data_IF_394779880327
#
_entry.id   IF_394779880327
#
_cell.length_a   1.000
_cell.length_b   1.000
_cell.length_c   1.000
_cell.angle_alpha   90.00
_cell.angle_beta   90.00
_cell.angle_gamma   90.00
#
_symmetry.space_group_name_H-M   'P 1'
#
loop_
_entity.id
_entity.type
_entity.pdbx_description
1 polymer ?
#
# COMPACT_ATOMS: atom_id res chain seq x y z
N UNK A 1 -26.22 5.50 16.12
CA UNK A 1 -27.79 6.61 15.49
C UNK A 1 -26.18 8.37 16.02
N UNK A 2 -25.59 8.66 14.50
CA UNK A 2 -24.59 9.65 14.27
C UNK A 2 -25.76 10.66 13.76
N UNK A 3 -25.96 12.28 14.98
CA UNK A 3 -26.83 13.18 14.24
C UNK A 3 -26.40 13.67 13.18
N UNK A 4 -26.58 14.10 12.00
CA UNK A 4 -26.92 15.00 11.28
C UNK A 4 -26.13 16.30 11.28
N UNK A 5 -24.65 16.28 11.68
CA UNK A 5 -24.26 17.79 11.79
C UNK A 5 -24.67 18.62 10.47
N UNK A 6 -25.64 19.78 10.16
CA UNK A 6 -26.01 20.54 9.02
C UNK A 6 -25.05 21.18 8.69
N UNK A 7 -24.21 21.03 7.27
CA UNK A 7 -23.68 21.21 6.23
C UNK A 7 -24.07 22.18 5.97
N UNK A 8 -23.45 24.04 6.78
CA UNK A 8 -24.05 24.90 5.79
C UNK A 8 -24.14 24.51 4.59
N UNK A 9 -25.14 25.06 3.94
CA UNK A 9 -25.31 25.32 2.88
C UNK A 9 -24.68 26.55 2.09
N UNK A 10 -23.79 26.00 1.10
CA UNK A 10 -23.32 27.11 1.07
C UNK A 10 -21.53 27.51 0.94
N UNK A 11 -20.93 26.32 0.84
CA UNK A 11 -19.47 26.41 0.89
C UNK A 11 -19.39 25.57 -0.36
N UNK A 12 -18.45 25.82 -1.51
CA UNK A 12 -17.88 25.04 -2.80
C UNK A 12 -17.17 24.01 -2.37
N UNK A 13 -16.86 23.88 -1.46
CA UNK A 13 -16.17 22.60 -0.99
C UNK A 13 -16.13 21.78 0.18
N UNK A 14 -17.55 22.00 0.39
CA UNK A 14 -18.05 21.23 1.77
C UNK A 14 -17.83 19.96 2.14
N UNK A 15 -18.12 18.81 0.76
CA UNK A 15 -17.95 17.96 0.86
C UNK A 15 -16.31 17.19 0.90
N UNK A 16 -15.86 17.76 0.40
CA UNK A 16 -13.85 17.40 0.30
C UNK A 16 -13.59 17.94 1.79
N UNK A 17 -13.42 18.72 2.30
CA UNK A 17 -13.83 19.13 3.75
C UNK A 17 -14.00 17.68 4.83
N UNK A 18 -14.91 17.76 4.38
CA UNK A 18 -15.73 16.90 5.38
C UNK A 18 -14.78 15.28 5.17
N UNK A 19 -14.46 14.98 4.15
CA UNK A 19 -13.60 13.73 3.42
C UNK A 19 -12.56 14.06 4.13
N UNK A 20 -11.68 15.38 3.89
CA UNK A 20 -10.34 15.72 4.65
C UNK A 20 -10.40 15.57 6.29
N UNK A 21 -11.27 15.79 6.84
CA UNK A 21 -11.20 16.19 8.10
C UNK A 21 -11.87 14.46 8.95
N UNK A 22 -12.62 13.85 8.13
CA UNK A 22 -12.73 12.05 8.82
C UNK A 22 -11.64 11.55 8.57
N UNK A 23 -10.64 12.16 7.76
CA UNK A 23 -9.32 11.52 7.10
C UNK A 23 -8.27 11.64 8.34
N UNK A 24 -8.01 12.75 9.04
CA UNK A 24 -7.50 13.31 9.74
C UNK A 24 -7.58 12.85 11.25
N UNK A 25 -9.33 12.94 11.57
CA UNK A 25 -9.15 12.65 12.47
C UNK A 25 -9.21 10.94 12.80
N UNK A 26 -9.47 9.87 11.63
CA UNK A 26 -9.33 8.98 11.64
C UNK A 26 -7.75 8.49 12.11
N UNK A 27 -6.55 9.27 11.21
CA UNK A 27 -5.48 9.12 11.55
C UNK A 27 -4.94 9.28 13.12
N UNK A 28 -5.83 10.41 13.64
CA UNK A 28 -5.41 10.64 14.85
C UNK A 28 -6.15 9.91 16.03
N UNK A 29 -6.98 8.67 15.54
CA UNK A 29 -7.48 7.66 16.22
C UNK A 29 -6.68 6.42 16.38
N UNK A 30 -5.78 6.65 14.95
CA UNK A 30 -4.73 5.44 14.76
C UNK A 30 -4.04 5.58 15.60
N UNK A 31 -3.18 6.54 15.67
CA UNK A 31 -1.70 7.32 16.67
C UNK A 31 -2.32 7.04 17.98
N UNK A 32 -3.07 7.45 18.35
CA UNK A 32 -3.87 7.18 19.97
C UNK A 32 -3.84 5.76 19.94
N UNK A 33 -4.21 4.66 19.41
CA UNK A 33 -4.07 3.59 19.65
C UNK A 33 -2.68 2.53 19.64
N UNK A 34 -1.98 3.54 18.71
CA UNK A 34 -0.27 2.70 19.15
C UNK A 34 0.36 2.77 20.10
N UNK A 35 -0.31 3.92 20.98
CA UNK A 35 0.56 4.34 21.95
C UNK A 35 -0.07 3.49 23.27
N UNK A 36 -1.59 2.87 23.31
CA UNK A 36 -2.00 2.37 24.33
C UNK A 36 -1.44 0.35 24.61
N UNK A 37 -0.46 0.48 25.39
CA UNK A 37 -0.01 -0.74 25.50
C UNK A 37 -0.22 -1.76 26.26
N UNK A 38 -0.85 -3.26 26.11
CA UNK A 38 -1.17 -4.68 26.03
C UNK A 38 -0.62 -4.78 27.81
N UNK A 39 -1.52 -4.90 28.53
CA UNK A 39 -1.05 -5.45 29.99
C UNK A 39 -0.31 -6.30 30.24
N UNK A 40 0.63 -6.53 31.32
CA UNK A 40 1.66 -7.91 31.69
C UNK A 40 3.07 -7.83 30.62
N UNK A 41 3.64 -6.93 30.71
CA UNK A 41 4.86 -6.48 29.54
C UNK A 41 5.45 -5.07 30.40
N UNK A 42 6.70 -5.61 30.79
CA UNK A 42 7.36 -4.75 31.17
C UNK A 42 8.04 -3.98 29.80
N UNK A 43 7.51 -2.37 29.53
CA UNK A 43 8.02 -1.34 29.10
C UNK A 43 9.36 -0.76 28.76
N UNK A 44 10.46 -1.33 29.97
CA UNK A 44 11.96 -1.24 29.77
C UNK A 44 12.81 -2.31 29.18
N UNK A 45 12.93 -3.36 29.90
CA UNK A 45 13.56 -4.08 29.40
C UNK A 45 12.92 -4.94 27.59
N UNK A 46 11.70 -4.13 27.51
CA UNK A 46 11.16 -4.01 25.76
C UNK A 46 12.35 -3.26 25.02
N UNK A 47 12.14 -1.94 25.57
CA UNK A 47 12.85 -0.84 24.87
C UNK A 47 14.39 -1.64 24.69
N UNK A 48 15.02 -2.23 25.58
CA UNK A 48 16.45 -2.85 25.48
C UNK A 48 16.74 -3.87 24.30
N UNK A 49 15.53 -4.72 24.05
CA UNK A 49 15.39 -5.70 23.50
C UNK A 49 15.36 -5.13 22.23
N UNK A 50 14.26 -3.87 21.71
CA UNK A 50 14.33 -3.60 20.36
C UNK A 50 15.66 -2.62 20.48
N UNK A 51 16.29 -1.97 21.17
CA UNK A 51 17.09 -1.13 20.61
C UNK A 51 18.38 -2.48 20.29
N UNK A 52 18.60 -3.66 20.70
CA UNK A 52 19.56 -4.66 20.57
C UNK A 52 19.38 -5.04 19.13
N UNK A 53 18.04 -4.80 18.45
CA UNK A 53 17.69 -5.88 17.20
C UNK A 53 17.11 -5.44 16.59
N UNK A 54 17.77 -3.91 16.12
CA UNK A 54 16.71 -2.18 15.49
C UNK A 54 17.05 -2.74 14.00
N UNK A 55 17.86 -3.48 13.43
CA UNK A 55 18.71 -3.83 12.42
C UNK A 55 17.68 -5.07 11.23
N UNK A 56 17.16 -5.79 12.40
CA UNK A 56 16.42 -6.98 11.91
C UNK A 56 14.94 -6.96 11.47
N UNK A 57 14.68 -8.32 11.18
CA UNK A 57 13.13 -8.54 10.72
C UNK A 57 12.34 -7.89 11.97
N UNK A 58 12.26 -7.64 13.10
CA UNK A 58 11.47 -6.70 13.86
C UNK A 58 11.57 -5.27 13.54
N UNK A 59 12.82 -4.75 13.54
CA UNK A 59 12.77 -3.15 12.87
C UNK A 59 11.66 -2.67 11.73
N UNK A 60 11.69 -4.36 11.03
CA UNK A 60 10.60 -3.56 9.72
C UNK A 60 9.17 -3.85 10.35
N UNK A 61 8.85 -4.80 11.03
CA UNK A 61 7.42 -5.19 11.43
C UNK A 61 7.13 -3.72 12.06
N UNK A 62 8.17 -2.93 12.93
CA UNK A 62 8.23 -1.86 13.86
C UNK A 62 8.04 -0.77 13.12
N UNK A 63 8.38 -0.83 11.97
CA UNK A 63 8.77 0.53 11.20
C UNK A 63 6.69 0.49 9.87
N UNK A 64 6.25 -0.69 9.84
CA UNK A 64 4.99 -1.06 9.33
C UNK A 64 3.95 -0.56 10.55
N UNK A 65 4.18 -1.19 11.33
CA UNK A 65 2.97 -0.59 12.53
C UNK A 65 3.22 0.57 12.98
N UNK A 66 4.16 1.60 12.46
CA UNK A 66 4.31 2.77 12.95
C UNK A 66 5.05 3.15 14.71
N UNK A 67 6.06 1.75 15.09
CA UNK A 67 6.44 2.28 16.29
C UNK A 67 5.52 1.24 17.50
N UNK A 68 4.41 0.92 16.99
CA UNK A 68 3.60 0.19 17.58
C UNK A 68 3.98 -1.41 18.30
N UNK A 69 4.99 -1.39 17.33
CA UNK A 69 5.60 -3.00 18.04
C UNK A 69 6.50 -2.68 19.05
N UNK A 70 7.38 -1.42 19.04
CA UNK A 70 8.48 -1.12 20.15
C UNK A 70 7.97 -0.78 21.51
N UNK A 71 6.57 -0.38 21.21
CA UNK A 71 6.00 0.10 22.89
C UNK A 71 5.17 -1.05 22.86
N UNK A 72 4.95 -2.26 22.25
CA UNK A 72 3.71 -3.27 22.28
C UNK A 72 2.42 -2.76 22.15
N UNK A 73 2.03 -1.97 21.81
CA UNK A 73 0.72 -1.53 21.60
C UNK A 73 -0.31 -2.44 21.17
N UNK A 74 -1.35 -2.32 21.28
CA UNK A 74 -2.85 -2.78 20.58
C UNK A 74 -2.70 -2.97 19.25
N UNK A 75 -1.92 -2.35 18.54
CA UNK A 75 -2.20 -2.28 17.29
C UNK A 75 -0.53 -2.81 16.90
N UNK A 76 0.31 -3.70 17.97
CA UNK A 76 1.67 -3.80 17.15
C UNK A 76 1.53 -5.15 15.87
N UNK A 77 0.92 -5.57 15.89
CA UNK A 77 0.55 -6.36 14.86
C UNK A 77 0.23 -5.83 13.20
N UNK A 78 0.28 -4.66 13.51
CA UNK A 78 -0.08 -3.28 12.87
C UNK A 78 -1.47 -4.08 11.72
N UNK A 79 -1.29 -3.67 9.88
CA UNK A 79 -2.18 -4.13 9.20
C UNK A 79 -1.60 -5.44 8.26
N UNK A 80 -0.49 -6.10 8.47
CA UNK A 80 0.19 -7.29 8.25
C UNK A 80 -0.91 -8.41 8.13
N UNK A 81 -1.55 -8.73 9.30
CA UNK A 81 -2.17 -10.08 9.33
C UNK A 81 -3.32 -9.84 7.76
N UNK A 82 -3.86 -8.98 8.06
CA UNK A 82 -4.69 -8.18 6.87
C UNK A 82 -4.13 -7.92 5.07
N UNK A 83 -3.00 -7.53 5.26
CA UNK A 83 -2.37 -7.29 3.73
C UNK A 83 -1.97 -8.45 3.25
N UNK A 84 -1.65 -9.82 4.20
CA UNK A 84 -1.32 -11.46 3.69
C UNK A 84 -2.57 -11.64 3.77
N UNK A 85 -3.57 -11.88 4.33
CA UNK A 85 -4.92 -12.37 3.92
C UNK A 85 -5.34 -11.70 2.53
N UNK A 86 -5.28 -10.67 2.33
CA UNK A 86 -5.82 -10.02 1.36
C UNK A 86 -5.04 -10.41 -0.11
N UNK A 87 -3.65 -10.70 -0.04
CA UNK A 87 -3.03 -11.27 -1.30
C UNK A 87 -3.12 -12.51 -1.42
N UNK A 88 -3.08 -13.27 -0.44
CA UNK A 88 -3.70 -14.94 -0.41
C UNK A 88 -5.28 -15.37 -1.00
N UNK A 89 -6.09 -14.15 -0.17
CA UNK A 89 -7.66 -14.38 -1.03
C UNK A 89 -7.91 -13.80 -2.72
N UNK A 90 -6.96 -12.83 -2.93
CA UNK A 90 -6.62 -12.56 -4.56
C UNK A 90 -5.87 -13.15 -5.12
N UNK A 91 -4.61 -14.28 -4.90
CA UNK A 91 -4.36 -15.20 -5.58
C UNK A 91 -5.32 -16.42 -5.55
N UNK A 92 -5.95 -16.90 -4.23
CA UNK A 92 -7.32 -17.86 -4.53
C UNK A 92 -8.15 -17.93 -5.54
N UNK A 93 -8.37 -16.67 -6.14
CA UNK A 93 -9.45 -15.87 -6.71
C UNK A 93 -9.32 -16.21 -8.08
N UNK A 94 -8.62 -16.15 -8.12
CA UNK A 94 -7.58 -16.65 -9.65
C UNK A 94 -7.14 -18.19 -10.06
N UNK A 95 -7.42 -19.18 -8.47
CA UNK A 95 -6.53 -20.09 -8.82
C UNK A 95 -8.25 -21.49 -9.04
N UNK A 96 -9.00 -20.90 -7.69
CA UNK A 96 -9.97 -21.30 -7.42
C UNK A 96 -11.06 -20.73 -8.51
N UNK A 97 -12.04 -22.08 -8.93
CA UNK A 97 -13.04 -21.80 -10.13
C UNK A 97 -14.18 -21.15 -9.39
N UNK A 98 -14.42 -21.53 -7.90
CA UNK A 98 -15.40 -21.04 -7.39
C UNK A 98 -15.54 -19.89 -6.65
N UNK A 99 -14.26 -18.75 -6.69
CA UNK A 99 -13.92 -17.45 -6.32
C UNK A 99 -13.74 -17.00 -7.38
N UNK A 100 -13.21 -17.31 -8.56
CA UNK A 100 -13.69 -16.37 -9.94
C UNK A 100 -14.80 -16.58 -10.69
N UNK A 101 -15.76 -17.52 -10.04
CA UNK A 101 -17.16 -16.94 -10.56
C UNK A 101 -17.81 -15.99 -9.73
N UNK A 102 -17.31 -16.22 -8.40
CA UNK A 102 -17.92 -14.63 -7.37
C UNK A 102 -17.36 -13.62 -7.90
N UNK A 103 -15.89 -13.88 -8.25
CA UNK A 103 -15.40 -12.03 -8.68
C UNK A 103 -16.18 -11.62 -10.38
N UNK A 104 -16.77 -12.50 -11.13
CA UNK A 104 -17.52 -12.29 -11.84
C UNK A 104 -19.08 -11.70 -11.83
N UNK A 105 -19.51 -12.11 -10.69
CA UNK A 105 -20.88 -11.43 -9.96
C UNK A 105 -21.12 -9.73 -9.88
N UNK A 106 -19.67 -9.17 -9.99
CA UNK A 106 -19.81 -7.74 -9.79
C UNK A 106 -19.55 -7.50 -8.21
N UNK A 107 -20.60 -6.58 -7.71
CA UNK A 107 -20.48 -5.80 -6.73
C UNK A 107 -20.91 -7.22 -5.79
N UNK A 108 -21.91 -7.56 -5.80
CA UNK A 108 -22.32 -9.19 -4.91
C UNK A 108 -21.34 -9.93 -4.32
N UNK A 109 -20.38 -10.10 -5.58
CA UNK A 109 -19.37 -11.08 -5.45
C UNK A 109 -18.20 -10.67 -4.57
N UNK A 110 -17.56 -9.19 -5.20
CA UNK A 110 -16.76 -8.73 -4.14
C UNK A 110 -17.17 -8.58 -2.62
N UNK A 111 -18.24 -7.98 -2.31
CA UNK A 111 -18.59 -8.09 -1.01
C UNK A 111 -17.82 -9.41 -0.49
N UNK A 112 -18.35 -10.78 -0.94
CA UNK A 112 -18.14 -11.92 -0.54
C UNK A 112 -16.63 -12.00 0.06
N UNK A 113 -15.80 -11.84 -1.11
CA UNK A 113 -14.34 -12.13 -1.19
C UNK A 113 -14.24 -11.07 -0.01
N UNK A 114 -14.30 -9.82 0.24
CA UNK A 114 -14.10 -8.84 1.37
C UNK A 114 -14.30 -9.50 2.66
N UNK A 115 -15.38 -10.43 2.65
CA UNK A 115 -15.60 -10.97 4.24
C UNK A 115 -14.96 -12.10 3.88
N UNK A 116 -14.49 -12.70 3.17
CA UNK A 116 -13.51 -14.08 3.15
C UNK A 116 -12.27 -13.74 3.53
N UNK A 117 -11.61 -12.41 3.05
CA UNK A 117 -10.71 -11.69 4.01
C UNK A 117 -10.57 -11.10 4.74
N UNK A 118 -11.59 -10.58 5.49
CA UNK A 118 -12.16 -10.40 7.04
C UNK A 118 -11.68 -12.12 7.67
N UNK A 119 -12.57 -12.67 7.52
CA UNK A 119 -11.96 -14.35 8.60
C UNK A 119 -10.75 -14.48 8.20
N UNK A 120 -9.86 -14.53 7.01
CA UNK A 120 -8.66 -15.14 6.86
C UNK A 120 -7.61 -14.37 7.29
N UNK A 121 -7.96 -12.73 7.77
CA UNK A 121 -7.52 -11.73 8.82
C UNK A 121 -7.19 -12.61 10.30
N UNK A 122 -8.52 -12.26 10.53
CA UNK A 122 -8.65 -13.25 11.89
C UNK A 122 -8.25 -14.00 12.02
N UNK A 123 -8.43 -14.90 11.18
CA UNK A 123 -7.27 -16.49 11.70
C UNK A 123 -6.07 -16.40 11.55
N UNK A 124 -4.76 -15.73 10.56
CA UNK A 124 -3.62 -15.16 10.40
C UNK A 124 -3.63 -13.99 11.75
N UNK A 125 -4.20 -13.25 12.38
CA UNK A 125 -4.35 -12.69 13.51
C UNK A 125 -3.91 -13.58 14.56
N UNK A 126 -4.78 -14.22 14.81
CA UNK A 126 -4.59 -15.18 15.59
C UNK A 126 -3.45 -16.11 15.35
N UNK A 127 -2.83 -16.99 14.85
CA UNK A 127 -1.31 -17.13 14.86
C UNK A 127 -0.50 -16.76 15.11
N UNK A 128 -0.52 -15.12 14.28
CA UNK A 128 0.50 -14.58 14.98
C UNK A 128 0.37 -13.81 16.38
N UNK A 129 -0.82 -13.19 16.50
CA UNK A 129 -0.65 -12.94 18.14
C UNK A 129 -0.16 -13.93 18.98
N UNK A 130 -0.59 -15.28 18.82
CA UNK A 130 -0.55 -16.44 19.81
C UNK A 130 1.20 -16.63 19.54
N UNK A 131 1.86 -16.89 18.65
CA UNK A 131 3.11 -16.78 18.26
C UNK A 131 3.92 -15.89 19.09
N UNK A 132 3.87 -14.35 18.69
CA UNK A 132 4.39 -13.49 19.47
C UNK A 132 4.23 -13.85 21.46
N UNK A 133 3.00 -13.63 21.46
CA UNK A 133 2.50 -13.90 22.81
C UNK A 133 3.48 -15.38 23.82
N UNK A 134 3.88 -16.31 22.47
CA UNK A 134 4.88 -17.47 23.04
C UNK A 134 6.24 -17.26 22.92
N UNK A 135 6.75 -16.70 21.92
CA UNK A 135 7.92 -15.89 22.09
C UNK A 135 8.39 -14.79 23.16
N UNK A 136 7.57 -14.10 23.19
CA UNK A 136 7.99 -12.87 24.53
C UNK A 136 8.02 -13.56 26.02
N UNK A 137 7.20 -14.53 26.25
CA UNK A 137 7.00 -15.59 27.21
C UNK A 137 9.05 -16.55 27.25
N UNK A 138 9.34 -16.52 26.37
CA UNK A 138 10.80 -17.60 26.18
C UNK A 138 11.63 -16.54 26.78
N UNK A 139 11.43 -14.42 26.40
CA UNK A 139 12.51 -14.07 27.15
C UNK A 139 12.55 -13.68 28.95
N UNK A 140 13.42 -13.95 29.49
CA UNK A 140 13.28 -13.57 30.80
C UNK A 140 13.52 -12.52 31.37
N UNK A 141 12.31 -12.03 32.13
CA UNK A 141 11.99 -10.93 32.88
C UNK A 141 11.03 -9.52 31.72
N UNK A 142 10.90 -10.15 30.55
CA UNK A 142 9.97 -9.57 30.60
C UNK A 142 8.21 -9.53 30.55
N UNK A 143 7.90 -10.62 30.67
CA UNK A 143 6.38 -10.78 30.98
C UNK A 143 6.62 -10.90 32.40
N UNK A 144 5.26 -9.80 32.87
CA UNK A 144 5.45 -9.70 35.11
C UNK A 144 4.93 -10.94 35.09
N UNK A 145 3.72 -11.99 34.66
CA UNK A 145 3.03 -13.34 35.54
C UNK A 145 2.97 -13.96 33.69
N UNK A 146 3.84 -14.92 33.77
CA UNK A 146 4.22 -15.74 32.20
C UNK A 146 2.66 -17.04 32.53
N UNK A 147 2.17 -17.30 31.80
CA UNK A 147 1.23 -17.92 31.77
C UNK A 147 -0.27 -18.29 30.70
N UNK A 148 -1.14 -18.59 30.85
CA UNK A 148 -2.50 -18.60 30.27
C UNK A 148 -2.72 -17.47 30.23
N UNK A 149 -3.39 -16.87 31.45
CA UNK A 149 -3.85 -15.72 31.47
C UNK A 149 -3.26 -14.88 30.57
N UNK A 150 -2.18 -14.50 30.45
CA UNK A 150 -0.98 -13.32 29.82
C UNK A 150 -1.39 -13.71 28.08
N UNK A 151 -1.38 -15.18 27.97
CA UNK A 151 -1.59 -15.38 26.74
C UNK A 151 -2.97 -14.94 25.89
N UNK A 152 -3.97 -15.46 26.73
CA UNK A 152 -5.02 -14.84 26.19
C UNK A 152 -5.41 -13.23 26.31
N UNK A 153 -5.08 -12.53 27.28
CA UNK A 153 -4.96 -11.38 26.96
C UNK A 153 -4.62 -10.40 26.05
N UNK A 154 -2.91 -11.04 25.67
CA UNK A 154 -2.59 -10.57 24.92
C UNK A 154 -2.90 -11.05 23.05
N UNK A 155 -3.44 -12.30 23.05
CA UNK A 155 -3.93 -12.63 22.06
C UNK A 155 -5.30 -11.81 21.42
N UNK A 156 -6.08 -11.74 22.64
CA UNK A 156 -7.18 -11.02 22.54
C UNK A 156 -7.07 -8.97 21.97
N UNK A 157 -6.25 -8.89 22.56
CA UNK A 157 -5.64 -7.38 22.47
C UNK A 157 -5.29 -6.88 20.91
N UNK A 158 -4.25 -8.22 20.49
CA UNK A 158 -3.44 -7.59 19.08
C UNK A 158 -4.56 -8.08 17.89
N UNK A 159 -5.14 -9.17 18.21
CA UNK A 159 -6.61 -9.76 17.10
C UNK A 159 -7.73 -8.53 17.27
N UNK A 160 -7.89 -8.00 18.11
CA UNK A 160 -8.54 -6.97 18.70
C UNK A 160 -8.06 -5.76 17.51
N UNK A 161 -7.10 -5.23 18.00
CA UNK A 161 -6.42 -4.17 17.37
C UNK A 161 -6.39 -4.00 15.66
N UNK A 162 -5.99 -5.25 15.49
CA UNK A 162 -5.58 -5.89 14.13
C UNK A 162 -7.12 -4.96 13.17
N UNK A 163 -8.28 -6.20 13.41
CA UNK A 163 -9.68 -5.84 13.21
C UNK A 163 -9.79 -4.74 13.41
N UNK A 164 -9.56 -4.06 14.47
CA UNK A 164 -10.19 -2.33 14.51
C UNK A 164 -9.60 -1.43 13.57
N UNK A 165 -8.34 -1.56 12.75
CA UNK A 165 -7.35 -1.35 11.79
C UNK A 165 -7.44 -1.74 10.74
N UNK A 166 -7.99 -2.64 10.10
CA UNK A 166 -9.04 -3.46 9.11
C UNK A 166 -9.80 -2.80 8.59
N UNK A 167 -10.86 -2.66 10.34
CA UNK A 167 -12.02 -1.68 10.06
C UNK A 167 -12.12 -0.36 9.59
N UNK A 168 -10.97 0.55 10.22
CA UNK A 168 -10.61 1.86 10.08
C UNK A 168 -10.36 1.75 8.63
N UNK A 169 -9.01 1.03 8.25
CA UNK A 169 -9.24 1.37 6.67
C UNK A 169 -10.55 1.16 5.78
N UNK A 170 -10.79 0.75 6.12
CA UNK A 170 -11.91 0.20 5.18
C UNK A 170 -13.20 1.95 5.41
N UNK A 171 -13.09 2.29 6.48
CA UNK A 171 -14.04 3.66 6.60
C UNK A 171 -13.20 4.98 6.19
N UNK A 172 -12.11 4.93 6.22
CA UNK A 172 -11.59 5.59 5.65
C UNK A 172 -11.12 5.64 3.71
N UNK A 173 -11.48 4.31 3.20
CA UNK A 173 -11.32 4.14 2.10
C UNK A 173 -13.26 4.53 1.84
N UNK A 174 -13.86 4.12 2.21
CA UNK A 174 -15.70 5.02 1.81
C UNK A 174 -15.54 6.14 1.93
N UNK A 175 -15.51 6.87 3.02
CA UNK A 175 -15.39 8.29 3.77
C UNK A 175 -14.79 9.28 3.62
N UNK A 176 -13.54 8.49 3.38
CA UNK A 176 -12.11 9.50 3.24
C UNK A 176 -11.84 9.57 1.64
N UNK A 177 -10.79 9.44 1.56
CA UNK A 177 -9.93 9.93 0.32
C UNK A 177 -8.77 8.81 0.31
N UNK A 178 -8.61 7.97 -0.97
CA UNK A 178 -7.34 7.19 -1.27
C UNK A 178 -8.08 5.63 -0.74
N UNK A 179 -6.94 4.98 -0.76
CA UNK A 179 -6.79 3.98 -0.11
C UNK A 179 -6.74 3.93 1.11
N UNK A 180 -7.75 3.23 2.17
CA UNK A 180 -7.25 3.74 3.67
C UNK A 180 -6.63 2.93 4.03
N UNK A 181 -6.15 1.81 4.06
CA UNK A 181 -5.05 0.87 4.62
C UNK A 181 -3.82 1.16 3.96
N UNK A 182 -3.36 1.81 2.61
CA UNK A 182 -2.31 2.37 2.19
C UNK A 182 -1.85 3.94 3.22
N UNK A 183 -2.49 4.24 3.34
CA UNK A 183 -2.80 5.36 4.23
C UNK A 183 -2.35 5.30 5.62
N UNK A 184 -3.24 4.29 6.33
CA UNK A 184 -2.60 4.12 7.84
C UNK A 184 -1.14 3.53 7.85
N UNK A 185 -0.54 2.63 6.88
CA UNK A 185 0.42 2.33 6.68
C UNK A 185 1.63 3.29 6.28
N UNK A 186 1.60 4.39 5.33
CA UNK A 186 1.46 5.66 4.80
C UNK A 186 2.02 6.64 6.49
N UNK A 187 0.91 6.36 7.46
CA UNK A 187 0.77 7.75 8.71
C UNK A 187 1.88 6.80 9.29
N UNK A 188 2.27 5.31 9.91
CA UNK A 188 2.94 4.93 10.25
C UNK A 188 4.31 5.12 9.79
N UNK A 189 4.44 4.84 8.71
CA UNK A 189 6.13 5.30 8.48
C UNK A 189 6.23 6.40 8.55
N UNK A 190 5.76 7.75 7.81
CA UNK A 190 5.82 9.46 8.35
C UNK A 190 6.08 9.81 9.87
N UNK A 191 5.43 8.66 10.61
CA UNK A 191 5.44 9.05 12.04
C UNK A 191 7.17 8.35 12.52
N UNK A 192 7.47 7.98 12.05
CA UNK A 192 8.95 7.23 12.16
C UNK A 192 10.01 8.11 11.75
N UNK A 193 9.63 9.12 10.99
CA UNK A 193 10.85 10.07 9.98
C UNK A 193 11.46 11.16 11.23
N UNK A 194 10.70 12.24 12.62
CA UNK A 194 11.62 12.60 13.02
C UNK A 194 12.26 11.66 14.08
N UNK A 195 12.03 11.04 14.50
CA UNK A 195 13.03 9.73 14.70
C UNK A 195 13.87 9.68 14.36
N UNK A 196 13.51 8.98 12.89
CA UNK A 196 15.55 8.67 11.86
C UNK A 196 16.12 9.97 11.84
N UNK A 197 15.39 11.29 11.35
CA UNK A 197 16.33 12.49 11.25
C UNK A 197 17.10 13.01 12.38
N UNK A 198 16.65 12.59 13.74
CA UNK A 198 17.38 13.04 14.88
C UNK A 198 18.05 11.60 15.21
N UNK A 199 18.02 10.46 14.87
CA UNK A 199 19.32 9.45 14.99
C UNK A 199 20.08 9.97 13.91
N UNK A 200 20.16 10.68 12.80
CA UNK A 200 21.38 10.85 11.56
C UNK A 200 21.83 12.41 12.34
N UNK A 201 21.11 13.35 12.82
CA UNK A 201 22.19 14.06 13.74
C UNK A 201 22.94 13.39 15.09
N UNK A 202 22.57 12.45 15.71
CA UNK A 202 22.79 11.90 16.66
C UNK A 202 24.18 11.31 16.37
N UNK A 203 23.82 10.57 14.95
CA UNK A 203 25.20 10.44 14.63
C UNK A 203 26.22 10.95 14.37
N UNK A 204 25.92 12.00 13.90
CA UNK A 204 27.14 13.17 12.97
C UNK A 204 27.57 14.07 14.56
N UNK A 205 26.56 13.94 15.35
CA UNK A 205 27.28 15.10 16.90
C UNK A 205 28.17 13.98 17.55
N UNK A 206 28.00 12.18 17.53
CA UNK A 206 28.96 11.52 18.44
C UNK A 206 30.07 10.95 17.64
N UNK A 207 29.94 11.25 16.32
CA UNK A 207 31.63 11.36 15.36
C UNK A 207 31.52 10.08 14.63
N UNK A 208 30.45 9.12 15.01
CA UNK A 208 30.36 7.53 14.33
C UNK A 208 30.01 8.04 12.88
N UNK A 209 29.76 8.96 12.58
CA UNK A 209 29.31 9.25 10.81
C UNK A 209 30.17 10.64 10.76
N UNK A 210 30.94 10.91 9.46
CA UNK A 210 31.36 12.23 9.24
C UNK A 210 30.46 13.14 8.72
N UNK A 211 30.31 13.97 8.84
CA UNK A 211 29.29 15.52 8.37
C UNK A 211 29.23 15.09 7.04
N UNK A 212 30.17 15.51 6.09
CA UNK A 212 29.97 15.20 4.64
C UNK A 212 29.77 14.09 4.20
N UNK A 213 29.46 13.47 4.95
CA UNK A 213 28.79 11.19 4.89
C UNK A 213 27.05 11.06 5.08
N UNK A 214 27.39 12.38 5.75
CA UNK A 214 25.65 12.79 6.23
C UNK A 214 25.34 13.57 5.58
N UNK A 215 25.44 14.17 4.73
CA UNK A 215 25.13 15.58 3.45
C UNK A 215 25.04 14.27 2.25
N UNK A 216 25.76 13.69 1.91
CA UNK A 216 25.68 12.45 1.33
C UNK A 216 24.93 11.72 1.09
N UNK A 217 23.88 11.17 2.03
CA UNK A 217 23.14 10.28 2.41
C UNK A 217 21.90 11.26 2.27
N UNK A 218 21.38 12.37 2.65
CA UNK A 218 20.28 13.18 2.70
C UNK A 218 20.17 13.66 0.82
N UNK A 219 21.39 13.73 0.23
CA UNK A 219 21.79 14.22 -1.39
C UNK A 219 20.80 12.78 -1.99
N UNK A 220 21.12 11.57 -1.64
CA UNK A 220 20.71 10.38 -2.46
C UNK A 220 19.94 9.99 -2.15
N UNK A 221 19.35 10.46 -0.66
CA UNK A 221 17.71 9.89 -0.24
C UNK A 221 16.30 11.19 -1.28
N UNK A 222 17.11 12.25 -1.14
CA UNK A 222 16.40 13.35 -2.24
C UNK A 222 16.15 13.18 -4.10
N UNK A 223 17.80 12.33 -4.35
CA UNK A 223 17.68 12.31 -5.65
C UNK A 223 17.05 11.25 -5.98
N UNK A 224 16.90 10.48 -5.13
CA UNK A 224 16.04 8.76 -5.14
C UNK A 224 14.45 9.18 -4.89
N UNK A 225 14.39 9.92 -4.08
CA UNK A 225 12.81 10.68 -4.48
C UNK A 225 12.39 11.16 -5.28
N UNK A 226 13.32 12.38 -5.77
CA UNK A 226 13.12 13.12 -7.18
C UNK A 226 12.73 11.89 -8.59
N UNK A 227 13.96 10.79 -7.97
CA UNK A 227 13.93 9.84 -9.23
C UNK A 227 12.17 9.13 -9.28
N UNK A 228 12.03 8.45 -8.55
CA UNK A 228 10.59 7.99 -8.45
C UNK A 228 9.63 8.52 -8.28
N UNK A 229 9.50 10.43 -7.50
CA UNK A 229 8.12 11.12 -8.76
C UNK A 229 8.42 10.93 -9.79
N UNK A 230 9.61 11.30 -10.78
CA UNK A 230 9.73 10.81 -11.83
C UNK A 230 9.10 10.12 -13.10
N UNK A 231 9.76 8.99 -12.43
CA UNK A 231 8.87 7.68 -12.85
C UNK A 231 7.44 6.80 -12.80
N UNK A 232 7.14 7.71 -11.43
CA UNK A 232 5.48 7.37 -10.95
C UNK A 232 4.50 8.11 -12.00
N UNK A 233 5.24 9.18 -12.58
CA UNK A 233 4.60 10.15 -13.45
C UNK A 233 4.50 9.82 -14.62
N UNK A 234 5.14 9.25 -14.80
CA UNK A 234 5.67 8.63 -16.74
C UNK A 234 4.27 7.60 -16.85
N UNK A 235 4.02 7.78 -18.32
CA UNK A 235 2.92 7.28 -18.77
C UNK A 235 3.45 7.39 -20.50
N UNK A 236 3.01 6.06 -20.57
CA UNK A 236 2.78 5.61 -22.21
C UNK A 236 1.10 6.11 -22.68
N UNK A 237 1.35 7.12 -23.50
CA UNK A 237 0.61 7.52 -24.02
C UNK A 237 -0.19 6.83 -25.24
N UNK A 238 -1.32 6.06 -25.66
CA UNK A 238 -1.42 5.26 -26.49
C UNK A 238 -2.46 5.99 -27.75
N UNK A 239 -2.42 6.20 -28.65
CA UNK A 239 -3.04 7.21 -29.64
C UNK A 239 -4.28 6.45 -29.63
N UNK A 240 -5.54 6.72 -29.42
CA UNK A 240 -6.97 6.44 -30.10
C UNK A 240 -7.63 7.36 -30.82
N UNK A 241 -8.04 6.70 -32.08
CA UNK A 241 -8.98 7.88 -32.89
C UNK A 241 -10.43 7.56 -33.21
N UNK A 242 -11.27 8.07 -32.55
CA UNK A 242 -12.55 7.99 -33.17
C UNK A 242 -13.37 7.89 -34.43
N UNK A 243 -14.09 7.09 -34.80
CA UNK A 243 -14.52 7.19 -35.63
C UNK A 243 -15.27 8.60 -36.49
N UNK A 244 -15.13 9.23 -37.17
CA UNK A 244 -16.20 10.39 -38.01
C UNK A 244 -17.54 9.86 -38.25
N UNK A 245 -18.47 10.20 -37.55
CA UNK A 245 -19.97 10.25 -37.43
C UNK A 245 -20.74 11.14 -37.92
N UNK A 246 -21.15 11.05 -39.10
CA UNK A 246 -22.21 11.85 -40.08
C UNK A 246 -23.37 11.40 -39.36
N UNK A 247 -24.10 12.21 -39.16
CA UNK A 247 -25.52 12.47 -38.70
C UNK A 247 -26.38 13.20 -39.39
N UNK A 248 -26.99 12.94 -40.77
CA UNK A 248 -27.20 14.14 -41.64
C UNK A 248 -26.42 14.59 -42.19
N UNK A 249 -26.55 16.49 -42.31
CA UNK A 249 -25.56 17.12 -43.04
C UNK A 249 -24.66 17.06 -42.35
N UNK A 250 -24.19 17.00 -41.11
CA UNK A 250 -23.74 17.71 -40.26
C UNK A 250 -22.48 16.05 -39.99
N UNK A 251 -21.09 16.80 -40.11
CA UNK A 251 -19.90 15.66 -39.87
C UNK A 251 -19.54 16.04 -38.71
N UNK A 252 -20.10 15.02 -37.26
CA UNK A 252 -18.90 15.23 -36.48
C UNK A 252 -17.66 14.58 -36.53
N UNK A 253 -16.37 15.49 -36.21
CA UNK A 253 -15.27 14.95 -36.39
C UNK A 253 -14.80 14.35 -35.59
N UNK A 254 -14.22 13.18 -36.04
CA UNK A 254 -13.34 12.39 -35.18
C UNK A 254 -12.22 12.96 -34.28
N UNK A 255 -12.58 12.70 -32.83
CA UNK A 255 -11.81 13.39 -31.91
C UNK A 255 -10.04 12.42 -31.71
N UNK A 256 -8.77 12.86 -31.76
CA UNK A 256 -7.98 12.01 -30.93
C UNK A 256 -8.22 11.92 -29.61
N UNK A 257 -8.31 10.96 -28.89
CA UNK A 257 -7.98 10.52 -27.15
C UNK A 257 -6.72 9.62 -27.49
N UNK A 258 -6.42 9.86 -25.88
CA UNK A 258 -5.05 8.73 -25.59
C UNK A 258 -5.81 7.78 -24.40
N UNK A 259 -5.15 6.65 -24.34
CA UNK A 259 -5.37 5.68 -23.36
C UNK A 259 -3.68 5.74 -22.93
N UNK A 260 -4.01 6.42 -21.68
CA UNK A 260 -3.07 6.50 -20.84
C UNK A 260 -2.44 5.36 -20.15
N UNK A 261 -1.53 4.65 -19.95
CA UNK A 261 -0.72 3.72 -19.43
C UNK A 261 0.92 3.68 -18.33
N UNK A 262 -0.01 3.74 -17.06
CA UNK A 262 1.56 4.15 -16.14
C UNK A 262 2.08 3.54 -16.41
N UNK A 263 3.85 3.77 -16.34
CA UNK A 263 4.75 3.17 -16.37
C UNK A 263 4.77 1.90 -15.58
N UNK A 264 4.39 2.21 -14.10
CA UNK A 264 4.62 1.53 -13.03
C UNK A 264 2.77 1.44 -12.68
N UNK A 265 2.07 0.30 -13.34
CA UNK A 265 0.71 -0.13 -12.76
C UNK A 265 0.34 -0.84 -12.00
N UNK A 266 1.25 -1.29 -11.18
CA UNK A 266 1.28 -2.22 -10.27
C UNK A 266 1.52 -1.07 -8.97
N UNK A 267 2.06 0.09 -8.82
CA UNK A 267 1.85 0.76 -8.14
C UNK A 267 3.10 0.29 -6.69
N UNK A 268 2.78 0.48 -5.49
CA UNK A 268 3.51 0.26 -4.60
C UNK A 268 2.99 -1.25 -3.72
N UNK A 269 2.26 -2.12 -4.53
CA UNK A 269 2.03 -3.18 -3.86
C UNK A 269 2.91 -4.31 -4.34
N UNK A 270 3.72 -4.80 -5.13
CA UNK A 270 4.45 -5.58 -5.28
C UNK A 270 5.69 -5.54 -3.69
N UNK A 271 5.80 -4.37 -3.58
CA UNK A 271 6.92 -4.57 -2.41
C UNK A 271 6.39 -5.09 -1.14
N UNK A 272 5.37 -4.29 -1.53
CA UNK A 272 4.06 -4.66 0.15
C UNK A 272 3.89 -6.55 0.26
N UNK A 273 3.98 -6.98 -0.41
CA UNK A 273 3.13 -8.33 -0.87
C UNK A 273 4.49 -9.05 -1.06
N UNK A 274 5.64 -8.83 -1.32
CA UNK A 274 7.21 -9.22 -1.50
C UNK A 274 7.53 -9.25 -0.09
N UNK A 275 7.48 -8.44 0.88
CA UNK A 275 7.75 -7.91 2.27
C UNK A 275 7.23 -8.79 3.47
N UNK A 276 5.63 -8.79 2.69
CA UNK A 276 4.73 -9.73 3.74
C UNK A 276 5.43 -11.08 3.68
N UNK A 277 5.39 -11.65 2.49
CA UNK A 277 5.73 -12.88 2.26
C UNK A 277 6.64 -13.55 2.87
N UNK A 278 7.78 -12.51 3.00
CA UNK A 278 9.31 -13.14 3.37
C UNK A 278 8.63 -13.15 4.99
N UNK A 279 8.42 -11.99 5.35
CA UNK A 279 8.48 -11.68 6.77
C UNK A 279 7.47 -12.84 7.41
N UNK A 280 6.65 -13.49 6.93
CA UNK A 280 5.70 -14.54 7.25
C UNK A 280 6.00 -15.84 7.59
N UNK A 281 7.13 -16.31 6.91
CA UNK A 281 7.86 -17.86 7.19
C UNK A 281 9.25 -16.83 8.62
N UNK A 282 9.28 -15.76 8.52
CA UNK A 282 10.49 -15.62 9.32
C UNK A 282 10.30 -15.51 10.44
N UNK A 283 8.84 -14.59 10.72
CA UNK A 283 8.35 -14.92 11.99
C UNK A 283 7.95 -16.59 12.33
N UNK A 284 7.12 -16.96 12.04
CA UNK A 284 7.42 -18.34 12.33
C UNK A 284 8.51 -19.20 12.76
N UNK A 285 9.50 -19.01 11.95
CA UNK A 285 11.09 -19.52 12.37
C UNK A 285 11.52 -19.16 13.30
N UNK A 286 11.36 -17.58 14.21
CA UNK A 286 11.03 -17.29 15.20
C UNK A 286 10.38 -17.59 16.19
N UNK A 287 9.55 -18.75 16.46
CA UNK A 287 8.71 -19.67 17.20
C UNK A 287 9.56 -20.55 18.01
N UNK A 288 9.87 -21.26 16.68
CA UNK A 288 9.87 -22.84 16.80
C UNK A 288 12.16 -22.32 17.30
N UNK A 289 12.19 -21.76 17.91
CA UNK A 289 13.74 -21.33 18.79
C UNK A 289 14.07 -22.21 19.80
N UNK A 290 13.47 -23.06 20.40
CA UNK A 290 12.97 -23.70 21.39
C UNK A 290 14.16 -25.18 21.38
N UNK A 291 14.41 -25.84 20.06
CA UNK A 291 14.67 -26.79 20.19
C UNK A 291 15.92 -27.41 19.19
N UNK A 292 16.52 -28.80 19.55
CA UNK A 292 17.88 -28.74 18.81
C UNK A 292 17.81 -29.54 17.10
N UNK A 293 16.56 -29.64 17.37
CA UNK A 293 15.91 -30.27 15.83
C UNK A 293 15.03 -29.44 15.03
N UNK A 294 15.37 -27.88 15.10
CA UNK A 294 14.64 -27.17 14.72
C UNK A 294 15.55 -26.06 14.25
N UNK A 295 17.28 -26.26 14.60
CA UNK A 295 18.63 -25.58 13.75
C UNK A 295 18.45 -25.36 12.23
N UNK A 296 17.57 -26.17 11.45
CA UNK A 296 17.21 -25.61 10.04
C UNK A 296 16.88 -24.53 9.92
N UNK A 297 15.58 -24.49 10.67
CA UNK A 297 14.37 -23.54 10.28
C UNK A 297 15.32 -22.31 10.48
N UNK A 298 16.17 -22.29 11.96
CA UNK A 298 16.80 -21.26 12.48
C UNK A 298 17.69 -20.44 11.49
N UNK A 299 18.44 -21.10 10.60
CA UNK A 299 19.38 -21.02 9.88
C UNK A 299 18.88 -20.45 8.39
N UNK A 300 17.71 -20.99 7.86
CA UNK A 300 17.11 -20.29 7.09
C UNK A 300 16.42 -19.08 7.65
N UNK A 301 16.30 -18.99 8.68
CA UNK A 301 15.24 -17.86 8.98
C UNK A 301 16.16 -16.54 9.47
N UNK A 302 17.66 -17.08 9.70
CA UNK A 302 18.38 -16.19 9.56
C UNK A 302 18.90 -15.49 8.05
N UNK A 303 18.97 -16.84 7.32
CA UNK A 303 19.37 -16.82 6.00
C UNK A 303 18.35 -15.36 4.93
N UNK A 304 17.62 -15.48 5.94
CA UNK A 304 16.36 -14.67 5.29
C UNK A 304 15.98 -13.59 5.97
N UNK A 305 17.18 -12.57 6.93
CA UNK A 305 17.19 -11.64 7.40
C UNK A 305 17.79 -10.36 6.49
N UNK A 306 17.50 -9.50 7.18
CA UNK A 306 17.38 -8.06 5.90
C UNK A 306 19.45 -7.85 5.69
N UNK A 307 19.62 -7.40 4.84
CA UNK A 307 21.05 -7.37 4.40
C UNK A 307 21.66 -8.90 3.86
N UNK A 308 20.82 -10.23 4.00
CA UNK A 308 21.69 -11.28 3.49
C UNK A 308 21.15 -11.11 2.12
N UNK A 309 22.83 -12.18 1.42
CA UNK A 309 22.45 -12.07 -0.26
C UNK A 309 21.42 -12.59 -0.44
N UNK A 310 20.65 -13.69 0.17
CA UNK A 310 19.46 -14.65 -0.29
C UNK A 310 18.01 -13.75 -0.17
N UNK A 311 17.89 -13.22 0.97
CA UNK A 311 17.13 -12.00 1.46
C UNK A 311 17.33 -11.03 -0.16
N UNK A 312 18.12 -10.57 -0.37
CA UNK A 312 17.83 -9.63 -1.06
C UNK A 312 17.46 -10.13 -2.54
N UNK A 313 18.19 -11.39 -3.12
CA UNK A 313 17.42 -11.96 -4.42
C UNK A 313 16.12 -12.68 -4.47
N UNK A 314 15.43 -13.45 -3.26
CA UNK A 314 14.26 -13.94 -3.19
C UNK A 314 13.39 -12.29 -3.57
N UNK A 315 13.68 -11.34 -2.17
CA UNK A 315 12.82 -10.26 -2.37
C UNK A 315 12.62 -9.26 -3.74
N UNK A 316 14.01 -9.33 -4.72
CA UNK A 316 13.93 -9.07 -5.56
C UNK A 316 13.28 -9.78 -6.64
N UNK A 317 13.20 -11.14 -6.96
CA UNK A 317 12.15 -12.08 -7.17
C UNK A 317 11.19 -11.82 -7.52
N UNK A 318 10.42 -12.28 -6.25
CA UNK A 318 9.39 -11.42 -5.69
C UNK A 318 8.54 -10.62 -6.03
N UNK A 319 9.19 -9.00 -5.71
CA UNK A 319 8.96 -8.07 -6.56
C UNK A 319 8.52 -8.14 -7.65
N UNK A 320 9.33 -8.62 -8.51
CA UNK A 320 9.40 -8.98 -10.05
C UNK A 320 7.88 -9.79 -10.43
N UNK A 321 7.89 -11.13 -9.56
CA UNK A 321 6.68 -12.05 -9.90
C UNK A 321 5.50 -10.93 -9.63
N UNK A 322 5.56 -10.54 -8.51
CA UNK A 322 4.15 -9.83 -7.74
C UNK A 322 4.08 -8.39 -8.88
N UNK A 323 5.06 -7.50 -9.62
CA UNK A 323 4.63 -6.68 -10.10
C UNK A 323 3.71 -7.48 -11.43
N UNK A 324 3.94 -8.19 -12.13
CA UNK A 324 3.36 -8.97 -13.52
C UNK A 324 2.23 -9.66 -13.20
N UNK A 325 2.08 -9.86 -12.31
CA UNK A 325 0.97 -10.72 -11.46
C UNK A 325 -0.25 -9.65 -11.28
N UNK A 326 -0.02 -8.69 -10.03
CA UNK A 326 -0.47 -7.56 -10.07
C UNK A 326 -0.99 -7.03 -11.20
N UNK A 327 -0.14 -6.94 -12.29
CA UNK A 327 -0.36 -5.82 -13.71
C UNK A 327 -1.70 -6.83 -14.55
N UNK A 328 -1.07 -8.10 -14.45
CA UNK A 328 -2.66 -8.99 -15.34
C UNK A 328 -3.86 -9.11 -14.12
N UNK A 329 -3.64 -8.78 -12.98
CA UNK A 329 -4.92 -8.77 -12.28
C UNK A 329 -5.90 -7.36 -12.47
N UNK A 330 -4.97 -6.05 -12.67
CA UNK A 330 -5.54 -5.07 -12.39
C UNK A 330 -6.05 -4.96 -13.54
N UNK A 331 -4.99 -5.29 -14.74
CA UNK A 331 -5.85 -4.48 -16.57
C UNK A 331 -5.76 -5.95 -16.99
N UNK A 332 -7.04 -5.48 -17.97
CA UNK A 332 -7.84 -6.82 -18.61
C UNK A 332 -7.22 -5.98 -20.15
N UNK A 333 -6.57 -6.43 -21.01
CA UNK A 333 -6.16 -6.47 -22.40
C UNK A 333 -7.54 -6.30 -23.37
N UNK A 334 -7.82 -7.49 -23.21
CA UNK A 334 -9.26 -7.91 -23.72
C UNK A 334 -10.65 -6.83 -23.81
N UNK A 335 -10.76 -6.80 -22.59
CA UNK A 335 -11.67 -6.11 -22.18
C UNK A 335 -11.88 -4.36 -22.67
N UNK A 336 -10.55 -3.89 -22.23
CA UNK A 336 -10.29 -2.36 -22.66
C UNK A 336 -10.24 -2.63 -24.20
N UNK A 337 -10.07 -4.10 -25.12
CA UNK A 337 -10.07 -3.77 -26.62
C UNK A 337 -11.38 -3.54 -27.09
N UNK A 338 -11.99 -4.38 -26.22
CA UNK A 338 -13.59 -4.79 -26.70
C UNK A 338 -14.31 -3.41 -26.43
N UNK A 339 -14.26 -2.49 -25.66
CA UNK A 339 -14.53 -1.38 -25.19
C UNK A 339 -14.30 -0.19 -26.27
N UNK A 340 -13.01 -0.31 -26.19
CA UNK A 340 -13.02 0.71 -27.10
C UNK A 340 -13.53 0.13 -28.66
N UNK A 341 -13.51 -0.90 -29.06
CA UNK A 341 -14.58 -1.47 -30.27
C UNK A 341 -15.57 -0.51 -30.21
N UNK A 342 -16.39 -1.11 -29.28
CA UNK A 342 -17.77 -0.77 -28.94
C UNK A 342 -18.15 0.79 -28.68
N UNK A 343 -16.85 1.88 -28.60
CA UNK A 343 -17.28 2.91 -28.09
C UNK A 343 -16.98 3.37 -29.72
N UNK A 344 -16.52 2.52 -30.58
CA UNK A 344 -16.18 3.01 -32.64
C UNK A 344 -14.47 3.33 -32.33
N UNK A 345 -14.13 3.17 -31.42
CA UNK A 345 -12.70 3.96 -31.37
C UNK A 345 -11.98 3.06 -31.68
N UNK A 346 -10.57 2.96 -32.01
CA UNK A 346 -9.52 2.63 -32.86
C UNK A 346 -8.01 2.98 -32.60
N UNK A 347 -7.20 2.16 -32.61
CA UNK A 347 -5.68 2.30 -32.59
C UNK A 347 -4.72 2.34 -34.33
N UNK A 348 -4.40 4.07 -34.42
CA UNK A 348 -4.03 4.05 -35.92
C UNK A 348 -3.36 2.61 -36.39
N UNK A 349 -3.20 2.18 -37.35
CA UNK A 349 -2.47 1.36 -38.49
C UNK A 349 -3.07 -0.34 -37.60
N UNK A 350 -4.03 -0.73 -36.23
CA UNK A 350 -4.26 -1.84 -36.20
C UNK A 350 -5.59 -2.01 -36.15
N UNK A 351 -6.36 -3.28 -36.54
CA UNK A 351 -7.31 -3.49 -36.46
C UNK A 351 -8.06 -3.75 -35.16
N UNK A 352 -9.43 -3.24 -34.88
CA UNK A 352 -9.90 -3.31 -33.83
C UNK A 352 -10.26 -4.44 -33.43
N UNK A 353 -10.05 -4.76 -32.16
CA UNK A 353 -10.55 -5.98 -31.48
C UNK A 353 -9.52 -6.74 -31.03
N UNK A 354 -9.32 -8.50 -31.40
CA UNK A 354 -8.01 -8.93 -30.98
C UNK A 354 -6.66 -8.36 -31.13
N UNK A 355 -6.66 -7.95 -32.79
CA UNK A 355 -4.98 -7.59 -32.40
C UNK A 355 -4.68 -6.02 -31.64
N UNK A 356 -6.04 -5.35 -31.25
CA UNK A 356 -5.76 -4.56 -30.37
C UNK A 356 -5.41 -4.79 -29.37
N UNK A 357 -6.34 -5.78 -28.84
CA UNK A 357 -5.90 -6.65 -27.17
C UNK A 357 -4.36 -6.93 -27.10
N UNK A 358 -4.17 -7.42 -28.30
CA UNK A 358 -2.55 -8.33 -28.53
C UNK A 358 -1.50 -7.12 -28.49
N UNK A 359 -2.09 -5.80 -28.96
CA UNK A 359 -0.91 -4.79 -29.34
C UNK A 359 -0.51 -4.34 -27.71
N UNK A 360 -1.77 -4.05 -27.01
CA UNK A 360 -1.98 -3.13 -25.75
C UNK A 360 -1.09 -4.52 -24.66
N UNK A 361 -1.23 -5.52 -24.90
CA UNK A 361 -1.03 -6.57 -23.96
C UNK A 361 0.46 -6.31 -23.85
N UNK A 362 1.27 -6.60 -25.18
CA UNK A 362 2.62 -5.96 -25.76
C UNK A 362 3.24 -5.15 -25.06
N UNK A 363 2.07 -4.00 -25.03
CA UNK A 363 2.87 -2.37 -24.41
C UNK A 363 2.52 -3.03 -22.73
N UNK A 364 2.49 -3.62 -22.51
CA UNK A 364 1.72 -3.66 -21.10
C UNK A 364 2.84 -4.52 -20.34
N UNK A 365 3.29 -5.96 -20.96
CA UNK A 365 3.91 -6.47 -20.59
C UNK A 365 5.46 -5.83 -20.77
N UNK A 366 6.51 -5.20 -21.66
CA UNK A 366 7.53 -4.13 -21.50
C UNK A 366 6.88 -3.02 -20.37
N UNK A 367 6.09 -2.45 -20.22
CA UNK A 367 5.68 -1.61 -19.34
C UNK A 367 6.10 -1.92 -17.77
N UNK A 368 5.21 -3.40 -17.66
CA UNK A 368 5.64 -4.07 -16.68
C UNK A 368 7.04 -4.63 -15.83
N UNK A 369 8.19 -4.95 -17.27
CA UNK A 369 9.53 -5.01 -16.84
C UNK A 369 9.98 -3.88 -16.53
N UNK A 370 9.75 -2.59 -17.18
CA UNK A 370 10.22 -1.30 -16.86
C UNK A 370 10.04 -1.33 -15.43
N UNK A 371 9.16 -1.13 -15.20
CA UNK A 371 8.54 -0.74 -13.86
C UNK A 371 8.44 -2.06 -12.41
N UNK A 372 8.77 -3.32 -13.21
CA UNK A 372 9.78 -4.02 -12.47
C UNK A 372 10.96 -3.75 -11.86
N UNK A 373 12.10 -3.73 -12.71
CA UNK A 373 13.59 -2.79 -12.58
C UNK A 373 13.69 -1.91 -11.63
N UNK A 374 12.64 -1.04 -11.82
CA UNK A 374 12.78 0.49 -11.57
C UNK A 374 12.62 -0.13 -9.77
N UNK A 375 11.16 -0.32 -9.06
CA UNK A 375 10.94 -1.37 -8.32
C UNK A 375 11.82 -1.74 -7.47
N UNK A 376 12.72 -2.85 -8.38
CA UNK A 376 13.57 -3.85 -7.24
C UNK A 376 14.93 -2.37 -7.29
N UNK A 377 15.28 -1.75 -8.32
CA UNK A 377 16.31 -0.82 -7.78
C UNK A 377 15.79 0.04 -7.02
N UNK A 378 14.66 1.11 -6.72
CA UNK A 378 14.37 1.56 -5.33
C UNK A 378 14.38 1.18 -4.47
N UNK A 379 13.95 -0.32 -4.25
CA UNK A 379 14.06 -1.30 -2.82
C UNK A 379 15.25 -1.38 -2.52
N UNK A 380 16.60 -1.91 -3.01
CA UNK A 380 17.54 -2.57 -3.12
C UNK A 380 18.79 -1.14 -2.85
N UNK A 381 18.40 0.44 -3.22
CA UNK A 381 19.37 1.41 -2.95
C UNK A 381 19.63 1.59 -1.54
N UNK A 382 18.51 1.81 -0.65
CA UNK A 382 18.73 2.12 0.46
C UNK A 382 18.91 0.63 1.20
N UNK A 383 18.57 -0.27 1.26
CA UNK A 383 19.08 -1.50 1.50
C UNK A 383 20.68 -1.30 1.64
N UNK A 384 21.04 -1.12 0.57
CA UNK A 384 22.82 -1.50 0.75
C UNK A 384 23.56 -0.03 0.93
N UNK A 385 23.20 0.85 0.97
CA UNK A 385 22.86 2.31 1.70
C UNK A 385 23.44 1.48 3.03
N UNK A 386 22.00 1.00 4.13
CA UNK A 386 22.40 0.66 5.52
C UNK A 386 23.54 -0.41 5.60
N UNK A 387 23.50 -1.58 4.91
CA UNK A 387 24.80 -2.40 4.59
C UNK A 387 25.94 -1.79 4.87
N UNK A 388 26.42 -0.29 3.83
CA UNK A 388 28.07 0.34 4.09
C UNK A 388 28.41 1.35 4.83
N UNK A 389 27.22 1.82 5.02
CA UNK A 389 27.45 3.36 6.37
C UNK A 389 26.79 2.89 7.66
N UNK A 390 26.17 1.70 7.92
CA UNK A 390 25.59 1.30 9.51
C UNK A 390 24.68 2.16 9.48
N UNK A 391 24.12 3.26 8.92
CA UNK A 391 22.94 4.24 9.32
C UNK A 391 21.44 3.34 9.76
N UNK A 392 21.39 3.81 11.06
CA UNK A 392 19.93 3.39 11.46
C UNK A 392 18.67 4.13 10.53
N UNK A 393 18.63 3.96 9.19
CA UNK A 393 17.92 4.29 8.25
C UNK A 393 16.58 3.25 8.70
N UNK A 394 15.69 3.88 9.46
CA UNK A 394 14.57 3.83 9.21
C UNK A 394 13.85 3.17 8.43
N UNK A 395 14.47 4.02 7.09
CA UNK A 395 13.98 4.55 5.92
C UNK A 395 14.48 2.89 4.54
N UNK A 396 13.85 2.02 5.04
CA UNK A 396 13.59 1.33 3.77
C UNK A 396 13.49 1.52 2.05
N UNK A 397 14.07 1.27 1.09
CA UNK A 397 13.42 1.31 -0.05
C UNK A 397 11.84 1.35 -0.32
N UNK A 398 11.07 0.38 0.77
CA UNK A 398 9.75 0.25 0.22
C UNK A 398 9.24 1.11 1.46
N UNK A 399 9.42 1.86 2.31
CA UNK A 399 9.43 2.84 2.95
C UNK A 399 9.25 4.47 2.34
N UNK A 400 10.18 4.55 1.52
CA UNK A 400 10.06 5.96 0.88
C UNK A 400 9.70 5.65 -0.31
N UNK A 401 9.25 4.32 -1.03
CA UNK A 401 8.44 4.29 -2.04
C UNK A 401 6.66 4.53 -1.59
N UNK A 402 6.34 3.97 -0.65
CA UNK A 402 4.96 4.24 -0.30
C UNK A 402 4.53 5.32 0.11
N UNK A 403 6.01 6.37 0.75
CA UNK A 403 5.57 7.98 1.14
C UNK A 403 5.26 8.41 0.02
N UNK A 404 6.58 7.80 -1.19
CA UNK A 404 5.90 9.35 -2.58
C UNK A 404 4.58 8.94 -3.03
N UNK A 405 4.58 7.32 -3.45
CA UNK A 405 3.22 6.94 -4.10
C UNK A 405 2.06 6.89 -3.73
N UNK A 406 1.79 6.84 -2.43
CA UNK A 406 0.56 7.39 -1.37
C UNK A 406 0.03 8.81 -1.21
N UNK A 407 1.26 9.44 -1.35
CA UNK A 407 1.61 10.86 -1.50
C UNK A 407 1.02 11.54 -2.64
N UNK A 408 1.46 10.88 -4.00
CA UNK A 408 1.21 11.22 -5.00
C UNK A 408 -0.24 10.70 -5.67
N UNK A 409 -1.15 9.76 -5.41
CA UNK A 409 -2.15 9.08 -5.29
C UNK A 409 -2.79 10.00 -4.72
N UNK A 410 -2.49 10.41 -3.90
CA UNK A 410 -3.78 11.05 -2.70
C UNK A 410 -3.83 12.81 -3.28
N UNK A 411 -2.61 13.26 -3.78
CA UNK A 411 -2.96 14.54 -4.42
C UNK A 411 -3.61 14.35 -5.89
N UNK A 412 -3.03 13.33 -6.30
CA UNK A 412 -4.34 12.87 -7.88
C UNK A 412 -5.91 12.68 -7.28
N UNK A 413 -6.07 12.65 -6.40
CA UNK A 413 -7.28 11.96 -5.75
C UNK A 413 -8.22 13.70 -5.38
N UNK A 414 -7.46 13.90 -4.72
CA UNK A 414 -7.58 15.43 -4.43
C UNK A 414 -7.81 16.41 -5.27
N UNK A 415 -6.62 16.28 -6.56
CA UNK A 415 -7.37 17.37 -7.56
C UNK A 415 -8.56 16.74 -8.64
N UNK A 416 -8.36 15.80 -8.47
CA UNK A 416 -9.81 15.08 -9.79
C UNK A 416 -10.98 15.73 -9.14
N UNK A 417 -10.98 15.88 -7.11
CA UNK A 417 -12.52 16.27 -6.33
C UNK A 417 -12.50 17.62 -7.11
N UNK A 418 -11.49 18.53 -7.22
CA UNK A 418 -11.26 20.14 -6.95
C UNK A 418 -11.42 20.49 -8.61
N UNK A 419 -11.16 19.39 -9.77
CA UNK A 419 -11.50 19.43 -10.99
C UNK A 419 -12.61 19.15 -10.95
N UNK A 420 -13.50 18.31 -10.87
CA UNK A 420 -15.14 18.05 -10.80
C UNK A 420 -16.07 18.85 -10.17
N UNK A 421 -15.59 19.39 -9.12
CA UNK A 421 -16.41 20.74 -8.41
C UNK A 421 -16.64 22.25 -9.49
N UNK A 422 -15.06 22.60 -10.23
CA UNK A 422 -14.75 23.42 -10.97
C UNK A 422 -16.07 23.15 -12.50
N UNK A 423 -15.97 22.24 -12.56
CA UNK A 423 -16.51 21.28 -14.05
C UNK A 423 -18.27 21.86 -13.54
N UNK A 424 -18.86 21.59 -12.21
CA UNK A 424 -20.06 21.24 -11.97
C UNK A 424 -20.56 22.99 -11.72
N UNK A 425 -19.36 24.10 -10.96
CA UNK A 425 -19.62 25.47 -11.07
C UNK A 425 -19.92 25.92 -12.60
N UNK A 426 -19.29 25.52 -13.14
CA UNK A 426 -19.14 26.40 -14.87
C UNK A 426 -20.74 25.29 -15.84
N UNK A 427 -21.36 24.46 -15.08
CA UNK A 427 -21.77 24.06 -15.84
C UNK A 427 -23.49 24.89 -15.26
N UNK A 428 -23.43 25.29 -14.00
CA UNK A 428 -24.44 25.77 -12.94
C UNK A 428 -24.28 27.86 -13.72
N UNK A 429 -23.03 27.77 -14.37
CA UNK A 429 -22.97 29.63 -14.58
C UNK A 429 -23.54 29.33 -15.27
N UNK A 430 -23.60 28.35 -16.90
CA UNK A 430 -23.84 28.42 -18.09
C UNK A 430 -25.19 27.67 -17.66
N UNK A 431 -26.05 29.11 -17.86
CA UNK A 431 -27.78 28.86 -18.12
C UNK A 431 -28.07 27.82 -19.11
N UNK A 432 -28.27 27.01 -19.37
CA UNK A 432 -28.95 26.29 -20.10
C UNK A 432 -30.75 26.25 -20.23
N UNK A 433 -31.06 27.85 -19.78
CA UNK A 433 -32.44 28.17 -19.73
C UNK A 433 -32.75 29.00 -21.35
N UNK A 434 -31.79 28.14 -22.21
CA UNK A 434 -32.02 28.90 -23.96
C UNK A 434 -32.37 27.81 -24.54
N UNK A 435 -32.49 26.45 -24.07
CA UNK A 435 -32.92 25.39 -24.52
C UNK A 435 -34.52 24.55 -24.19
N UNK A 436 -35.37 25.74 -24.14
CA UNK A 436 -36.34 24.74 -23.75
C UNK A 436 -36.66 24.19 -25.13
N UNK A 437 -38.07 22.98 -25.17
CA UNK A 437 -38.95 22.73 -26.14
C UNK A 437 -39.27 23.40 -27.08
N UNK A 438 -39.31 24.92 -27.48
CA UNK A 438 -39.97 25.70 -28.28
C UNK A 438 -39.08 26.65 -28.83
N UNK A 439 -37.59 26.81 -29.01
CA UNK A 439 -36.70 27.31 -29.77
C UNK A 439 -35.71 27.17 -30.72
N UNK A 440 -36.78 26.20 -31.12
CA UNK A 440 -36.16 25.93 -32.86
C UNK A 440 -36.51 27.27 -33.75
N UNK A 441 -35.72 27.47 -34.63
CA UNK A 441 -35.87 28.11 -35.45
C UNK A 441 -37.14 27.47 -36.63
N UNK A 442 -37.88 28.14 -36.95
CA UNK A 442 -38.71 27.42 -38.36
C UNK A 442 -37.77 27.85 -39.23
#
# INVERSE_FOLDING_TARGET
>A
MAKNIPAKAGSKYGDLYRRLIFLVLALVVYRIGTHIPVPGIDPDTLKELFNQQQGGILGLFNMFSGGALSRFSVFALGSMPYISASIIMQMLSYVLPSLESLRKEGESGRRKITQYTRYGTLLLGLFQALGIAVALETQPGLVIDPGFFFRSVCVISLVTGTMFLMWLGEQITERGIGNGISIIIFAGIVAGLPAAVSGLFQLVSTGAIGPLSAIFIIAIVMLVTAFVVFIERGQRRITVNYAKRQVGNRIYGGQSSYLPLKINMANVIPPIFASSLILFPATLASWFTSGDSTRWIRDLAASLSPGQPLYTLLYAALIVFFAYFYTALVFNPKETAENLKKSGAFVPGIRPGEQTSRYIDKVLLRLTLAGSIYLVFVCLVPEFLNLRFNVPFYFGGTSLLIVVVVTMDFMSQVQAYLMSHQYESLLKKTNFRGFGPGSLPR
#
